data_IF_881215759788
#
_entry.id   IF_881215759788
#
_cell.length_a   1.000
_cell.length_b   1.000
_cell.length_c   1.000
_cell.angle_alpha   90.00
_cell.angle_beta   90.00
_cell.angle_gamma   90.00
#
_symmetry.space_group_name_H-M   'P 1'
#
loop_
_entity.id
_entity.type
_entity.pdbx_description
1 polymer ?
#
# COMPACT_ATOMS: atom_id res chain seq x y z
N UNK A 1 -7.41 -4.86 31.41
CA UNK A 1 -6.37 -6.15 31.35
C UNK A 1 -6.21 -6.94 30.12
N UNK A 2 -4.85 -6.91 30.12
CA UNK A 2 -4.69 -7.41 28.50
C UNK A 2 -4.50 -8.95 28.79
N UNK A 3 -4.93 -9.71 27.77
CA UNK A 3 -4.86 -10.62 27.03
C UNK A 3 -3.66 -11.34 26.31
N UNK A 4 -2.61 -11.47 25.96
CA UNK A 4 -1.75 -11.71 25.02
C UNK A 4 -2.01 -13.09 24.75
N UNK A 5 -2.48 -13.83 23.39
CA UNK A 5 -2.40 -14.75 22.91
C UNK A 5 -1.35 -15.19 21.90
N UNK A 6 -0.37 -15.51 22.22
CA UNK A 6 0.97 -15.74 21.59
C UNK A 6 0.48 -17.15 21.49
N UNK A 7 0.36 -18.10 20.11
CA UNK A 7 0.70 -19.29 20.08
C UNK A 7 1.78 -20.22 20.61
N UNK A 8 1.22 -20.81 21.68
CA UNK A 8 2.26 -21.86 21.64
C UNK A 8 2.89 -23.32 21.22
N UNK A 9 3.77 -23.10 20.57
CA UNK A 9 4.25 -24.34 19.73
C UNK A 9 4.62 -25.40 20.84
N UNK A 10 4.15 -26.07 20.77
CA UNK A 10 3.81 -27.62 21.27
C UNK A 10 5.08 -28.47 20.83
N UNK A 11 6.13 -28.15 21.98
CA UNK A 11 7.41 -29.13 22.14
C UNK A 11 6.45 -30.56 21.72
N UNK A 12 6.92 -31.46 20.87
CA UNK A 12 6.69 -33.09 20.65
C UNK A 12 7.82 -33.09 21.11
N UNK A 13 7.23 -33.82 22.55
CA UNK A 13 8.03 -35.02 23.72
C UNK A 13 8.42 -36.31 22.81
N UNK A 14 9.40 -35.92 22.17
CA UNK A 14 9.98 -37.52 21.29
C UNK A 14 10.13 -38.28 22.76
N UNK A 15 9.67 -38.81 23.35
CA UNK A 15 9.76 -39.84 24.13
C UNK A 15 11.07 -40.77 23.51
N UNK A 16 11.94 -40.20 24.02
CA UNK A 16 13.48 -41.77 23.83
C UNK A 16 13.31 -43.11 23.67
N UNK A 17 12.55 -43.87 23.28
CA UNK A 17 12.96 -45.29 23.24
C UNK A 17 14.13 -45.77 24.11
N UNK A 18 13.94 -46.47 25.13
CA UNK A 18 14.66 -46.14 26.48
C UNK A 18 13.90 -47.58 27.33
N UNK A 19 12.36 -47.40 26.71
CA UNK A 19 11.68 -48.06 28.30
C UNK A 19 11.33 -49.92 27.80
N UNK A 20 12.02 -50.21 26.64
CA UNK A 20 11.96 -50.98 26.22
C UNK A 20 12.23 -51.93 26.32
N UNK A 21 13.93 -51.95 26.29
CA UNK A 21 14.89 -53.35 26.57
C UNK A 21 15.69 -53.50 27.72
N UNK A 22 14.40 -53.56 28.66
CA UNK A 22 14.74 -54.42 30.08
C UNK A 22 14.07 -55.37 30.45
N UNK A 23 13.38 -55.77 29.47
CA UNK A 23 12.85 -57.19 30.04
C UNK A 23 13.22 -58.08 28.69
N UNK A 24 15.09 -58.76 28.74
CA UNK A 24 15.44 -59.68 27.79
C UNK A 24 15.43 -60.42 28.78
N UNK A 25 14.61 -61.92 28.47
CA UNK A 25 14.42 -63.48 28.94
C UNK A 25 15.71 -63.95 28.52
N UNK A 26 16.26 -64.66 30.21
CA UNK A 26 17.81 -64.93 30.56
C UNK A 26 17.99 -66.02 30.38
N UNK A 27 16.74 -66.85 29.30
CA UNK A 27 17.16 -68.28 29.05
C UNK A 27 17.21 -68.50 27.45
N UNK A 28 17.87 -68.37 26.53
CA UNK A 28 18.37 -68.48 25.50
C UNK A 28 19.55 -68.46 25.19
N UNK A 29 20.27 -70.12 25.54
CA UNK A 29 21.56 -70.30 24.89
C UNK A 29 21.46 -70.59 23.39
N UNK A 30 22.63 -69.76 22.83
CA UNK A 30 23.42 -70.66 21.43
C UNK A 30 22.44 -69.46 20.34
N UNK A 31 22.87 -68.94 19.96
CA UNK A 31 23.35 -68.97 18.40
C UNK A 31 23.88 -67.34 18.42
N UNK A 32 25.64 -66.74 17.70
CA UNK A 32 26.16 -65.70 17.76
C UNK A 32 25.24 -64.86 17.07
N UNK A 33 24.46 -64.07 17.55
CA UNK A 33 23.84 -62.88 17.45
C UNK A 33 24.84 -62.08 17.46
N UNK A 34 25.44 -61.28 16.49
CA UNK A 34 26.69 -60.07 16.74
C UNK A 34 25.13 -59.15 17.31
N UNK A 35 26.08 -58.68 18.21
CA UNK A 35 25.77 -57.50 18.73
C UNK A 35 25.29 -55.89 17.76
N UNK A 36 24.20 -56.09 17.17
CA UNK A 36 23.88 -54.74 16.17
C UNK A 36 23.77 -53.55 16.72
N UNK A 37 24.01 -53.65 18.37
CA UNK A 37 23.61 -52.30 19.09
C UNK A 37 24.47 -51.04 18.48
N UNK A 38 26.08 -51.60 17.97
CA UNK A 38 26.93 -50.41 17.40
C UNK A 38 26.58 -50.35 16.42
N UNK A 39 26.33 -51.13 15.54
CA UNK A 39 25.66 -50.71 14.28
C UNK A 39 24.36 -49.73 14.04
N UNK A 40 23.25 -49.85 15.01
CA UNK A 40 22.38 -49.19 14.94
C UNK A 40 22.97 -47.73 15.52
N UNK A 41 23.32 -47.31 16.71
CA UNK A 41 24.05 -46.35 17.43
C UNK A 41 25.06 -45.74 16.08
N UNK A 42 25.42 -46.82 15.36
CA UNK A 42 26.85 -45.25 14.32
C UNK A 42 25.56 -45.09 13.22
N UNK A 43 24.19 -45.59 12.63
CA UNK A 43 23.40 -45.18 11.82
C UNK A 43 22.83 -44.00 12.20
N UNK A 44 22.30 -44.08 13.65
CA UNK A 44 21.77 -42.61 14.38
C UNK A 44 22.40 -41.25 14.23
N UNK A 45 23.67 -42.05 15.04
CA UNK A 45 24.97 -40.76 14.84
C UNK A 45 25.32 -39.91 13.26
N UNK A 46 25.29 -40.87 12.84
CA UNK A 46 24.87 -40.28 11.27
C UNK A 46 24.19 -39.32 10.45
N UNK A 47 22.38 -39.67 11.27
CA UNK A 47 21.60 -39.11 11.14
C UNK A 47 21.52 -37.80 11.57
N UNK A 48 21.95 -38.10 13.00
CA UNK A 48 22.04 -36.81 13.64
C UNK A 48 23.16 -35.77 13.36
N UNK A 49 23.99 -36.56 12.57
CA UNK A 49 25.06 -35.46 11.99
C UNK A 49 24.70 -34.86 10.64
N UNK A 50 23.97 -35.47 9.66
CA UNK A 50 23.46 -35.28 8.90
C UNK A 50 22.23 -33.88 9.08
N UNK A 51 21.13 -34.26 10.00
CA UNK A 51 20.64 -33.25 10.88
C UNK A 51 21.40 -31.46 11.04
N UNK A 52 22.24 -32.00 11.73
CA UNK A 52 22.86 -30.56 12.32
C UNK A 52 23.78 -29.98 11.17
N UNK A 53 24.04 -30.13 10.13
CA UNK A 53 24.44 -30.17 8.74
C UNK A 53 23.41 -29.20 8.39
N UNK A 54 22.41 -29.93 8.30
CA UNK A 54 21.34 -28.77 7.43
C UNK A 54 20.63 -27.93 8.45
N UNK A 55 20.66 -27.92 9.55
CA UNK A 55 20.55 -26.69 10.64
C UNK A 55 21.55 -26.00 10.67
N UNK A 56 22.63 -26.33 10.39
CA UNK A 56 23.62 -25.34 10.53
C UNK A 56 23.46 -24.41 8.82
N UNK A 57 23.10 -25.34 7.68
CA UNK A 57 23.44 -24.64 6.33
C UNK A 57 22.03 -23.51 6.52
N UNK A 58 20.67 -24.44 7.21
CA UNK A 58 19.48 -23.22 7.00
C UNK A 58 19.83 -22.05 8.21
N UNK A 59 21.19 -22.26 9.19
CA UNK A 59 21.38 -20.84 9.72
C UNK A 59 21.62 -19.79 9.06
N UNK A 60 22.80 -20.64 8.28
CA UNK A 60 23.53 -19.62 7.14
C UNK A 60 22.85 -18.73 6.32
N UNK A 61 21.87 -19.68 6.31
CA UNK A 61 20.61 -18.81 4.74
C UNK A 61 20.24 -18.13 5.21
N UNK A 62 19.52 -18.45 6.41
CA UNK A 62 18.70 -17.44 7.31
C UNK A 62 20.17 -16.06 7.21
N UNK A 63 20.52 -16.16 7.88
CA UNK A 63 21.43 -15.13 8.65
C UNK A 63 22.37 -13.93 6.97
N UNK A 64 22.67 -14.82 6.05
CA UNK A 64 22.85 -14.52 4.57
C UNK A 64 21.97 -13.78 3.92
N UNK A 65 20.61 -14.45 4.09
CA UNK A 65 19.44 -13.71 3.46
C UNK A 65 19.32 -12.71 4.60
N UNK A 66 19.24 -12.13 5.71
CA UNK A 66 18.98 -11.40 6.86
C UNK A 66 19.76 -10.29 6.89
N UNK A 67 21.00 -10.43 6.42
CA UNK A 67 22.13 -9.80 5.97
C UNK A 67 22.22 -8.71 4.78
N UNK A 68 21.24 -9.33 3.53
CA UNK A 68 20.72 -8.94 2.36
C UNK A 68 19.47 -8.50 2.65
N UNK A 69 18.83 -8.30 3.33
CA UNK A 69 17.79 -7.69 4.05
C UNK A 69 17.92 -6.17 4.69
N UNK A 70 19.18 -6.22 5.53
CA UNK A 70 20.31 -4.95 6.59
C UNK A 70 21.05 -4.51 5.58
N UNK A 71 21.61 -4.37 4.36
CA UNK A 71 21.81 -4.03 3.11
C UNK A 71 20.98 -3.57 2.21
N UNK A 72 19.68 -3.83 2.42
CA UNK A 72 18.45 -3.05 1.47
C UNK A 72 18.57 -1.82 2.45
N UNK A 73 19.32 -0.85 1.34
CA UNK A 73 18.86 0.82 2.26
C UNK A 73 17.57 1.04 1.76
N UNK A 74 17.01 1.44 3.24
CA UNK A 74 15.58 1.49 3.26
C UNK A 74 15.60 2.60 2.55
N UNK A 75 14.86 2.43 1.50
CA UNK A 75 14.35 3.65 0.55
C UNK A 75 13.77 4.73 1.51
N UNK A 76 14.36 5.93 1.79
CA UNK A 76 13.82 7.27 2.33
C UNK A 76 12.89 7.23 1.93
N UNK A 77 11.97 7.72 2.47
CA UNK A 77 10.38 7.95 2.59
C UNK A 77 10.22 8.88 1.23
N UNK A 78 8.70 8.56 1.06
CA UNK A 78 8.26 9.43 -0.30
C UNK A 78 8.21 11.01 0.98
N UNK A 79 8.06 11.75 -0.43
CA UNK A 79 7.87 13.21 0.27
C UNK A 79 6.57 13.97 -0.33
N UNK A 80 6.22 14.84 0.38
CA UNK A 80 5.21 15.32 -0.12
C UNK A 80 5.07 16.60 0.33
N UNK A 81 4.79 17.60 -1.04
CA UNK A 81 4.78 19.40 -0.76
C UNK A 81 3.41 19.56 -0.24
N UNK A 82 3.27 19.30 0.80
CA UNK A 82 1.90 19.77 1.57
C UNK A 82 2.12 21.35 2.39
N UNK A 83 1.16 22.13 2.08
CA UNK A 83 1.22 23.14 2.67
C UNK A 83 -0.15 23.78 3.19
N UNK A 84 -0.73 23.50 4.61
CA UNK A 84 -1.45 23.74 5.20
C UNK A 84 -1.99 24.97 4.55
N UNK A 85 -3.53 25.29 4.55
CA UNK A 85 -4.18 26.82 3.81
C UNK A 85 -4.27 27.14 5.22
N UNK A 86 -4.37 28.71 5.46
CA UNK A 86 -5.82 29.21 6.58
C UNK A 86 -6.48 29.36 6.97
N UNK A 87 -7.91 29.00 6.04
CA UNK A 87 -9.00 28.48 6.06
C UNK A 87 -9.26 26.77 6.96
N UNK A 88 -10.13 27.24 7.52
CA UNK A 88 -10.47 25.51 8.21
C UNK A 88 -11.14 24.99 7.70
N UNK A 89 -12.01 25.44 6.91
CA UNK A 89 -13.04 24.93 5.89
C UNK A 89 -12.61 24.87 4.44
N UNK A 90 -11.93 23.55 3.48
CA UNK A 90 -11.81 24.03 2.14
C UNK A 90 -13.10 23.56 1.59
N UNK A 91 -13.98 23.21 1.66
CA UNK A 91 -15.38 22.56 0.82
C UNK A 91 -16.26 22.37 1.88
N UNK A 92 -17.71 22.81 1.51
CA UNK A 92 -18.94 23.35 2.25
C UNK A 92 -19.64 22.80 1.41
N UNK A 93 -20.46 21.61 1.41
CA UNK A 93 -21.51 20.98 0.63
C UNK A 93 -22.60 20.46 1.69
N UNK A 94 -24.11 21.24 1.09
CA UNK A 94 -24.57 21.39 1.77
C UNK A 94 -26.49 20.61 1.27
N UNK A 95 -26.86 19.96 0.99
CA UNK A 95 -28.18 18.99 0.49
C UNK A 95 -27.75 19.11 -1.04
N UNK A 96 -26.19 18.78 -1.41
CA UNK A 96 -25.78 19.05 -2.78
C UNK A 96 -25.81 17.72 -3.59
N UNK A 97 -25.84 17.84 -4.67
CA UNK A 97 -26.31 16.71 -5.86
C UNK A 97 -25.80 17.30 -7.19
N UNK A 98 -25.43 16.18 -7.73
CA UNK A 98 -25.82 16.97 -9.56
C UNK A 98 -25.69 15.62 -10.08
N UNK A 99 -26.00 16.52 -11.80
CA UNK A 99 -26.52 15.50 -12.66
C UNK A 99 -26.14 16.14 -13.63
N UNK A 100 -26.88 15.34 -15.33
CA UNK A 100 -26.68 16.53 -16.23
C UNK A 100 -28.15 16.47 -16.70
N UNK A 101 -29.01 15.55 -17.13
CA UNK A 101 -30.25 15.13 -17.16
C UNK A 101 -31.14 14.97 -15.68
N UNK A 102 -30.54 14.35 -15.35
CA UNK A 102 -31.33 14.40 -13.51
C UNK A 102 -30.09 13.67 -13.09
N UNK A 103 -30.17 14.35 -11.30
CA UNK A 103 -29.32 14.11 -10.19
C UNK A 103 -28.60 12.39 -10.57
N UNK A 104 -27.52 12.50 -10.06
CA UNK A 104 -26.66 10.96 -10.29
C UNK A 104 -26.97 10.51 -8.89
N UNK A 105 -26.66 11.06 -8.07
CA UNK A 105 -27.15 10.35 -6.30
C UNK A 105 -27.84 11.01 -5.51
N UNK A 106 -28.34 10.33 -4.55
CA UNK A 106 -28.99 11.74 -3.52
C UNK A 106 -28.31 12.70 -2.88
N UNK A 107 -28.56 14.13 -2.55
CA UNK A 107 -28.15 15.41 -1.90
C UNK A 107 -27.23 14.01 -0.51
N UNK A 108 -25.82 15.36 -0.85
CA UNK A 108 -25.10 14.83 0.62
C UNK A 108 -24.79 15.92 0.85
N UNK A 109 -24.37 16.17 2.61
CA UNK A 109 -23.46 16.62 3.02
C UNK A 109 -22.49 16.63 3.58
N UNK A 110 -21.07 17.69 3.34
CA UNK A 110 -19.70 17.08 3.30
C UNK A 110 -19.24 18.69 3.44
N UNK A 111 -18.15 18.52 4.87
CA UNK A 111 -17.30 19.69 5.58
C UNK A 111 -16.06 18.94 5.34
N UNK A 112 -15.02 18.94 4.23
CA UNK A 112 -13.69 19.13 4.24
C UNK A 112 -12.67 20.28 4.87
N UNK A 113 -12.48 19.70 5.93
CA UNK A 113 -11.42 20.64 6.96
C UNK A 113 -10.21 20.36 6.90
N UNK A 114 -9.45 21.37 7.16
CA UNK A 114 -7.66 21.12 6.72
C UNK A 114 -7.75 19.95 7.67
N UNK A 115 -6.41 19.28 7.20
CA UNK A 115 -5.90 18.20 7.07
C UNK A 115 -7.26 16.73 7.45
N UNK A 116 -8.30 17.12 7.04
CA UNK A 116 -9.21 15.96 6.84
C UNK A 116 -8.71 15.51 5.17
N UNK A 117 -8.42 13.81 5.59
CA UNK A 117 -8.89 12.57 4.54
C UNK A 117 -9.78 12.08 4.27
N UNK A 118 -10.68 12.52 3.21
CA UNK A 118 -12.40 12.12 2.78
C UNK A 118 -12.24 11.11 1.80
N UNK A 119 -12.47 10.01 1.88
CA UNK A 119 -12.88 8.82 0.76
C UNK A 119 -14.18 8.84 0.20
N UNK A 120 -14.06 8.88 -0.95
CA UNK A 120 -15.35 9.31 -2.05
C UNK A 120 -15.69 7.87 -2.36
N UNK A 121 -16.97 6.60 -1.99
CA UNK A 121 -17.10 5.83 -2.48
C UNK A 121 -18.63 5.52 -2.77
N UNK A 122 -18.80 4.24 -3.30
CA UNK A 122 -19.86 4.28 -3.94
C UNK A 122 -19.95 3.15 -5.19
N UNK A 123 -20.90 2.75 -5.67
CA UNK A 123 -21.54 1.84 -6.90
C UNK A 123 -20.20 2.43 -8.14
N UNK A 124 -19.85 1.66 -9.28
CA UNK A 124 -19.78 2.51 -10.18
C UNK A 124 -20.67 2.83 -11.01
N UNK A 125 -20.33 4.13 -11.69
CA UNK A 125 -21.30 5.02 -12.29
C UNK A 125 -22.65 6.16 -11.78
N UNK A 126 -21.97 5.69 -10.32
CA UNK A 126 -23.10 6.91 -9.24
C UNK A 126 -22.28 8.15 -9.62
N UNK A 127 -21.43 8.88 -10.24
CA UNK A 127 -21.23 9.87 -10.16
C UNK A 127 -19.85 10.47 -9.66
N UNK A 128 -19.63 9.31 -8.81
CA UNK A 128 -18.05 9.78 -7.84
C UNK A 128 -17.07 10.74 -8.82
N UNK A 129 -16.56 10.65 -9.96
CA UNK A 129 -15.58 11.23 -11.28
C UNK A 129 -16.17 12.19 -11.73
N UNK A 130 -17.50 12.44 -11.73
CA UNK A 130 -18.22 13.63 -12.01
C UNK A 130 -18.05 14.63 -10.78
N UNK A 131 -18.52 14.05 -9.35
CA UNK A 131 -18.29 14.99 -8.65
C UNK A 131 -16.55 15.48 -8.24
N UNK A 132 -15.84 14.95 -8.44
CA UNK A 132 -14.36 15.18 -8.67
C UNK A 132 -14.05 15.91 -9.35
N UNK A 133 -14.64 15.85 -10.74
CA UNK A 133 -14.14 16.92 -12.05
C UNK A 133 -15.09 18.55 -11.71
N UNK A 134 -16.07 18.09 -10.94
CA UNK A 134 -16.93 19.35 -10.70
C UNK A 134 -16.28 20.25 -9.36
N UNK A 135 -15.65 19.88 -8.77
CA UNK A 135 -14.63 20.66 -7.71
C UNK A 135 -13.48 20.69 -8.13
N UNK A 136 -12.77 20.40 -8.84
CA UNK A 136 -11.50 20.81 -10.02
C UNK A 136 -12.06 22.24 -10.69
N UNK A 137 -13.41 21.96 -11.08
CA UNK A 137 -13.71 23.56 -12.18
C UNK A 137 -13.90 22.52 -13.57
N UNK A 138 -13.54 21.16 -13.43
CA UNK A 138 -13.30 20.66 -14.65
C UNK A 138 -15.00 20.08 -15.64
N UNK A 139 -15.80 20.14 -14.93
CA UNK A 139 -17.10 19.99 -15.06
C UNK A 139 -17.78 20.98 -14.80
N UNK A 140 -19.35 21.40 -15.74
CA UNK A 140 -20.45 22.16 -15.41
C UNK A 140 -21.53 21.06 -15.46
N UNK A 141 -21.98 20.43 -14.68
CA UNK A 141 -22.76 19.88 -14.24
C UNK A 141 -24.31 20.62 -13.80
N UNK A 142 -25.34 20.23 -14.07
CA UNK A 142 -26.77 20.72 -13.60
C UNK A 142 -26.51 20.31 -11.89
N UNK A 143 -26.42 21.66 -11.34
CA UNK A 143 -26.03 21.19 -9.46
C UNK A 143 -27.69 21.38 -8.52
N UNK A 144 -28.04 20.91 -7.40
CA UNK A 144 -29.07 21.72 -6.74
C UNK A 144 -27.97 21.33 -5.45
N UNK A 145 -28.75 21.97 -4.18
CA UNK A 145 -28.31 22.15 -2.83
C UNK A 145 -27.22 23.14 -2.60
N UNK A 146 -26.07 23.49 -2.00
CA UNK A 146 -24.89 24.90 -2.06
C UNK A 146 -23.98 23.92 -2.08
N UNK A 147 -22.91 24.88 -2.99
CA UNK A 147 -21.24 24.26 -2.62
C UNK A 147 -20.68 25.67 -2.36
N UNK A 148 -19.70 25.44 -1.30
CA UNK A 148 -18.68 26.88 -0.93
C UNK A 148 -17.96 26.20 -1.08
N UNK A 149 -16.05 26.64 -1.51
CA UNK A 149 -15.35 25.87 -2.03
C UNK A 149 -13.90 27.29 -1.64
N UNK A 150 -13.17 26.96 -0.89
CA UNK A 150 -11.88 28.01 -0.96
C UNK A 150 -11.00 27.76 -2.25
N UNK A 151 -10.65 28.84 -2.44
CA UNK A 151 -9.67 29.53 -3.47
C UNK A 151 -7.89 28.46 -2.81
N UNK A 152 -7.78 27.84 -3.54
CA UNK A 152 -6.78 26.76 -2.85
C UNK A 152 -5.79 25.99 -3.75
N UNK A 153 -4.62 26.17 -3.79
CA UNK A 153 -3.70 25.34 -4.69
C UNK A 153 -4.47 23.84 -4.62
N UNK A 154 -4.62 23.19 -5.89
CA UNK A 154 -5.12 21.96 -6.14
C UNK A 154 -3.95 21.01 -7.07
N UNK A 155 -3.55 19.69 -5.85
CA UNK A 155 -2.82 18.99 -6.70
C UNK A 155 -3.51 17.59 -6.89
N UNK A 156 -3.61 16.78 -7.77
CA UNK A 156 -4.40 15.82 -8.95
C UNK A 156 -3.52 14.46 -9.18
N UNK A 157 -4.35 13.58 -8.54
CA UNK A 157 -3.56 11.79 -9.44
C UNK A 157 -4.97 11.81 -10.10
N UNK A 158 -4.91 11.66 -11.70
CA UNK A 158 -5.61 11.18 -12.37
C UNK A 158 -5.63 9.68 -12.33
N UNK A 159 -7.29 9.43 -12.87
CA UNK A 159 -7.17 8.00 -13.89
C UNK A 159 -6.10 7.71 -14.86
N UNK A 160 -6.49 8.66 -15.97
CA UNK A 160 -6.03 8.41 -17.24
C UNK A 160 -5.47 10.27 -17.46
N UNK A 161 -4.15 9.92 -18.13
CA UNK A 161 -3.02 11.17 -18.17
C UNK A 161 -2.44 11.09 -19.80
N UNK A 162 -3.46 11.41 -20.85
CA UNK A 162 -2.97 11.05 -22.39
C UNK A 162 -2.29 12.10 -22.45
N UNK A 163 -1.95 13.04 -21.45
CA UNK A 163 -1.15 14.52 -22.04
C UNK A 163 -0.33 14.30 -21.32
N UNK A 164 0.45 13.28 -20.32
CA UNK A 164 1.86 12.85 -20.20
C UNK A 164 2.91 12.55 -21.01
N UNK A 165 3.74 13.86 -21.43
CA UNK A 165 4.55 13.12 -23.09
C UNK A 165 5.65 13.85 -22.66
N UNK A 166 6.94 13.41 -23.71
CA UNK A 166 7.95 14.10 -23.55
C UNK A 166 8.91 13.22 -22.47
N UNK A 167 10.16 13.94 -22.30
CA UNK A 167 11.00 13.71 -21.08
C UNK A 167 10.57 13.87 -19.66
N UNK A 168 10.91 13.40 -19.04
CA UNK A 168 11.11 13.72 -17.59
C UNK A 168 10.86 15.03 -16.85
N UNK A 169 12.04 15.68 -17.54
CA UNK A 169 12.50 17.16 -17.41
C UNK A 169 11.57 18.01 -18.03
N UNK A 170 11.46 17.83 -19.16
CA UNK A 170 10.20 18.59 -20.14
C UNK A 170 8.68 18.68 -19.11
N UNK A 171 7.93 17.88 -18.76
CA UNK A 171 7.29 17.22 -18.00
C UNK A 171 7.47 18.33 -17.00
N UNK A 172 7.85 17.94 -16.20
CA UNK A 172 8.21 18.67 -14.72
C UNK A 172 8.38 20.39 -14.65
N UNK A 173 9.25 20.51 -16.25
CA UNK A 173 9.15 22.40 -16.11
C UNK A 173 7.78 22.73 -16.86
N UNK A 174 6.78 21.93 -17.38
CA UNK A 174 5.54 22.24 -18.05
C UNK A 174 4.93 22.71 -16.80
N UNK A 175 4.75 21.65 -15.44
CA UNK A 175 4.32 21.91 -14.27
C UNK A 175 4.77 22.60 -13.56
N UNK A 176 5.89 23.08 -13.67
CA UNK A 176 6.39 23.84 -12.58
C UNK A 176 7.03 23.46 -10.96
N UNK A 177 7.69 21.92 -11.72
CA UNK A 177 8.07 20.86 -10.31
C UNK A 177 9.24 21.45 -9.98
N UNK A 178 9.48 21.00 -8.90
CA UNK A 178 11.13 20.97 -8.07
C UNK A 178 11.22 19.75 -9.15
N UNK A 179 12.22 19.70 -10.07
CA UNK A 179 12.82 18.22 -10.73
C UNK A 179 13.60 17.01 -9.83
N UNK A 180 14.14 18.02 -8.79
CA UNK A 180 15.25 17.15 -7.69
C UNK A 180 14.18 16.34 -6.73
N UNK A 181 13.05 17.24 -6.77
CA UNK A 181 12.15 16.55 -5.78
C UNK A 181 11.19 15.66 -6.34
N UNK A 182 10.91 15.84 -7.78
CA UNK A 182 10.31 15.07 -8.47
C UNK A 182 11.08 13.22 -8.78
N UNK A 183 12.36 13.95 -9.23
CA UNK A 183 13.42 12.25 -9.48
C UNK A 183 13.51 11.51 -8.33
N UNK A 184 13.13 12.35 -7.21
CA UNK A 184 13.60 11.50 -5.80
C UNK A 184 12.22 11.24 -5.51
N UNK A 185 11.02 11.02 -5.77
CA UNK A 185 10.09 10.72 -5.27
C UNK A 185 9.62 9.33 -6.57
N UNK A 186 10.19 9.82 -7.76
CA UNK A 186 9.94 8.56 -8.66
C UNK A 186 10.78 7.43 -8.30
N UNK A 187 12.51 7.51 -7.81
CA UNK A 187 13.06 6.80 -7.28
C UNK A 187 12.86 6.11 -6.15
N UNK A 188 12.36 6.61 -5.22
CA UNK A 188 11.79 5.73 -4.29
C UNK A 188 10.52 4.70 -4.21
N UNK A 189 9.32 5.64 -5.17
CA UNK A 189 8.11 4.67 -5.97
C UNK A 189 9.13 3.30 -6.70
N UNK A 190 10.18 3.35 -6.83
CA UNK A 190 11.12 2.05 -7.31
C UNK A 190 10.80 1.84 -8.77
N UNK A 191 10.96 3.15 -9.69
CA UNK A 191 11.07 3.70 -11.13
C UNK A 191 12.95 3.18 -11.60
N UNK A 192 12.59 2.21 -11.97
CA UNK A 192 13.85 1.37 -12.94
C UNK A 192 14.80 2.57 -13.73
N UNK A 193 15.60 2.52 -13.69
CA UNK A 193 16.78 3.60 -14.34
C UNK A 193 16.50 3.76 -15.74
N UNK A 194 16.44 3.13 -16.08
CA UNK A 194 16.25 2.70 -18.02
C UNK A 194 15.05 4.24 -17.88
N UNK A 195 14.06 3.70 -17.25
CA UNK A 195 12.44 4.31 -17.47
C UNK A 195 12.78 5.97 -17.30
N UNK A 196 14.04 6.39 -16.74
CA UNK A 196 14.43 8.08 -16.59
C UNK A 196 14.74 8.53 -18.20
N UNK A 197 15.06 7.67 -19.18
CA UNK A 197 15.39 8.08 -20.13
C UNK A 197 14.62 8.02 -21.05
N UNK A 198 13.23 7.55 -20.90
CA UNK A 198 12.32 6.71 -21.67
C UNK A 198 11.75 8.08 -21.40
N UNK A 199 10.58 8.25 -22.81
CA UNK A 199 9.57 8.77 -23.24
C UNK A 199 8.19 8.81 -22.21
N UNK A 200 7.79 9.37 -21.34
CA UNK A 200 6.58 9.16 -20.69
C UNK A 200 5.25 8.25 -21.20
N UNK A 201 5.22 8.70 -22.63
CA UNK A 201 4.22 7.72 -23.60
C UNK A 201 4.55 6.64 -23.65
N UNK A 202 5.79 6.42 -23.88
CA UNK A 202 6.48 5.05 -24.06
C UNK A 202 6.62 4.25 -22.64
N UNK A 203 6.38 5.04 -21.78
CA UNK A 203 6.33 3.98 -20.23
C UNK A 203 5.23 2.77 -20.28
N UNK A 204 5.36 1.71 -19.14
CA UNK A 204 4.65 1.02 -19.09
C UNK A 204 3.23 1.89 -18.24
N UNK A 205 2.07 1.10 -18.44
CA UNK A 205 1.32 1.90 -17.76
C UNK A 205 1.76 2.35 -16.03
N UNK A 206 2.08 1.03 -15.49
CA UNK A 206 2.63 1.28 -14.04
C UNK A 206 3.58 2.53 -13.54
N UNK A 207 3.94 2.50 -14.31
CA UNK A 207 5.44 3.75 -14.45
C UNK A 207 4.97 5.08 -14.58
N UNK A 208 3.96 5.05 -15.85
CA UNK A 208 3.21 6.47 -16.12
C UNK A 208 2.49 6.64 -15.07
N UNK A 209 1.85 5.52 -13.93
CA UNK A 209 0.83 6.06 -13.16
C UNK A 209 1.87 6.65 -12.09
N UNK A 210 3.48 6.00 -11.78
CA UNK A 210 4.07 6.68 -11.03
C UNK A 210 4.92 7.58 -11.35
N UNK A 211 4.66 8.21 -12.59
CA UNK A 211 4.76 9.51 -12.66
C UNK A 211 3.93 10.40 -12.30
N UNK A 212 2.95 10.50 -12.38
CA UNK A 212 1.57 11.33 -12.20
C UNK A 212 1.43 11.38 -10.14
N UNK A 213 1.23 10.14 -9.96
CA UNK A 213 2.04 10.33 -8.23
C UNK A 213 2.83 11.43 -8.35
N UNK A 214 4.22 10.77 -8.34
CA UNK A 214 5.71 11.79 -8.26
C UNK A 214 4.46 13.06 -8.72
N UNK A 215 4.78 13.32 -9.48
CA UNK A 215 4.23 14.81 -9.46
C UNK A 215 3.21 15.34 -8.98
N UNK A 216 2.33 14.46 -8.76
CA UNK A 216 1.02 14.99 -6.96
C UNK A 216 2.03 14.99 -6.45
N UNK A 217 2.81 14.20 -5.59
CA UNK A 217 3.44 14.64 -4.58
C UNK A 217 4.47 15.64 -4.55
N UNK A 218 5.12 15.90 -5.62
CA UNK A 218 6.67 16.88 -5.69
C UNK A 218 5.58 18.49 -5.64
N UNK A 219 4.34 18.32 -5.91
CA UNK A 219 3.19 19.48 -6.22
C UNK A 219 3.17 20.34 -5.13
N UNK A 220 3.57 21.92 -4.46
CA UNK A 220 3.17 22.87 -3.67
C UNK A 220 1.53 22.44 -3.90
N UNK A 221 0.77 22.20 -2.89
CA UNK A 221 -0.69 22.11 -2.62
C UNK A 221 -1.42 21.58 -1.43
N UNK A 222 -2.26 22.88 -0.96
CA UNK A 222 -3.30 22.56 -0.03
C UNK A 222 -4.48 21.33 -0.22
N UNK A 223 -4.76 21.22 -1.07
CA UNK A 223 -5.76 20.32 -1.06
C UNK A 223 -5.37 19.11 -2.39
N UNK A 224 -5.61 18.03 -2.33
CA UNK A 224 -4.96 16.50 -2.84
C UNK A 224 -6.84 15.74 -3.28
N UNK A 225 -6.73 16.03 -4.85
CA UNK A 225 -7.64 14.78 -5.47
C UNK A 225 -6.64 14.27 -5.97
N UNK A 226 -6.91 12.82 -5.40
CA UNK A 226 -6.63 11.62 -5.89
C UNK A 226 -7.86 10.22 -6.52
N UNK A 227 -7.62 10.04 -7.64
CA UNK A 227 -8.61 9.10 -8.65
C UNK A 227 -7.88 7.81 -8.29
N UNK A 228 -8.01 6.90 -7.67
CA UNK A 228 -7.69 5.26 -7.48
C UNK A 228 -6.06 5.43 -7.42
N UNK A 229 -5.37 5.86 -6.71
CA UNK A 229 -4.32 6.06 -6.68
C UNK A 229 -3.49 5.25 -6.86
N UNK A 230 -3.95 3.82 -6.04
CA UNK A 230 -3.02 2.62 -5.61
C UNK A 230 -3.08 1.96 -7.40
N UNK A 231 -3.75 2.11 -8.43
CA UNK A 231 -3.83 1.30 -9.52
C UNK A 231 -2.37 1.10 -10.15
N UNK A 232 -2.08 -0.05 -10.57
CA UNK A 232 -1.16 -0.33 -10.70
C UNK A 232 0.27 -0.50 -10.13
N UNK A 233 0.36 0.08 -8.75
CA UNK A 233 1.08 0.23 -7.56
C UNK A 233 1.37 -1.51 -7.25
N UNK A 234 2.55 -1.60 -6.94
CA UNK A 234 3.04 -2.92 -5.82
C UNK A 234 2.33 -2.38 -4.47
N UNK A 235 2.47 -3.57 -3.32
CA UNK A 235 2.23 -3.85 -1.91
C UNK A 235 3.12 -2.71 -1.09
N UNK A 236 4.55 -2.61 -1.37
CA UNK A 236 5.41 -2.15 -1.00
C UNK A 236 5.27 -0.42 -1.24
N UNK A 237 4.87 0.03 -2.19
CA UNK A 237 4.63 1.27 -2.47
C UNK A 237 2.74 1.82 -2.28
N UNK A 238 2.71 0.81 -1.41
CA UNK A 238 0.95 1.14 -1.65
C UNK A 238 1.10 1.50 0.09
N UNK A 239 1.58 0.49 0.59
CA UNK A 239 2.56 1.08 2.34
C UNK A 239 3.48 2.27 2.33
N UNK A 240 3.89 2.43 1.74
CA UNK A 240 4.73 3.75 1.59
C UNK A 240 3.93 5.15 1.51
N UNK A 241 2.68 5.23 0.66
CA UNK A 241 1.55 5.69 0.58
C UNK A 241 0.67 6.11 2.07
N UNK A 242 0.51 5.11 2.39
CA UNK A 242 -0.42 5.29 3.47
C UNK A 242 0.62 5.55 4.62
N UNK A 243 1.74 5.11 4.90
CA UNK A 243 2.95 6.03 6.17
C UNK A 243 2.96 7.21 5.91
N UNK A 244 3.00 7.80 4.69
CA UNK A 244 3.07 9.33 3.99
C UNK A 244 1.85 9.61 4.80
N UNK A 245 0.73 9.17 3.72
CA UNK A 245 -0.57 10.19 4.32
C UNK A 245 -0.74 10.24 5.60
N UNK A 246 -0.58 8.99 6.57
CA UNK A 246 -0.52 9.59 7.60
C UNK A 246 0.01 10.35 8.42
N UNK A 247 1.38 10.26 8.50
CA UNK A 247 2.56 11.22 8.80
C UNK A 247 2.21 12.41 8.48
N UNK A 248 2.22 12.87 7.16
CA UNK A 248 2.19 14.31 6.77
C UNK A 248 0.84 14.87 7.26
N UNK A 249 -0.60 14.00 7.25
CA UNK A 249 -1.99 14.37 7.18
C UNK A 249 -2.28 15.25 6.44
N UNK A 250 -1.92 15.33 5.08
CA UNK A 250 -2.32 16.57 4.04
C UNK A 250 -4.23 16.52 4.04
N UNK A 251 -4.67 17.39 3.44
CA UNK A 251 -6.13 17.78 3.43
C UNK A 251 -6.42 16.82 2.16
N UNK A 252 -7.17 16.02 2.16
CA UNK A 252 -7.38 15.68 0.42
C UNK A 252 -8.72 14.59 0.51
N UNK A 253 -9.05 14.69 -0.90
CA UNK A 253 -10.38 13.80 -1.12
C UNK A 253 -10.12 12.61 -2.38
N UNK A 254 -10.18 11.48 -2.23
CA UNK A 254 -9.53 10.33 -2.93
C UNK A 254 -11.15 9.27 -3.53
N UNK A 255 -10.76 9.13 -4.15
CA UNK A 255 -11.17 7.77 -4.58
C UNK A 255 -10.65 6.78 -4.66
N UNK A 256 -11.39 5.41 -3.73
CA UNK A 256 -10.33 4.29 -3.93
C UNK A 256 -11.40 2.95 -3.71
N UNK A 257 -11.25 1.97 -4.13
CA UNK A 257 -11.84 0.74 -3.84
C UNK A 257 -11.38 -0.16 -2.56
N UNK A 258 -10.14 -0.15 -2.60
CA UNK A 258 -9.18 -1.15 -1.74
C UNK A 258 -9.68 -0.36 -0.45
N UNK A 259 -10.73 -1.16 0.64
CA UNK A 259 -10.86 -1.05 1.85
C UNK A 259 -9.53 -1.07 2.82
N UNK A 260 -8.99 -1.88 2.95
CA UNK A 260 -7.66 -1.66 3.41
C UNK A 260 -7.13 -0.23 3.77
N UNK A 261 -6.73 0.22 2.34
CA UNK A 261 -6.66 1.63 1.90
C UNK A 261 -7.08 2.69 3.05
N UNK A 262 -8.48 2.55 2.31
CA UNK A 262 -9.53 3.54 2.91
C UNK A 262 -9.51 3.62 4.42
N UNK A 263 -9.60 2.29 5.46
CA UNK A 263 -9.51 2.38 6.79
C UNK A 263 -8.36 2.82 7.03
N UNK A 264 -7.15 2.48 6.60
CA UNK A 264 -5.98 3.02 6.95
C UNK A 264 -5.50 4.69 6.74
N UNK A 265 -6.19 5.12 6.08
CA UNK A 265 -5.76 6.84 5.47
C UNK A 265 -6.99 7.25 6.27
N UNK A 266 -8.14 6.89 5.44
CA UNK A 266 -9.17 8.38 5.72
C UNK A 266 -10.08 8.29 7.21
N UNK A 267 -10.52 9.79 7.25
CA UNK A 267 -10.77 10.30 8.16
C UNK A 267 -12.00 10.26 8.43
N UNK A 268 -12.49 10.46 6.98
CA UNK A 268 -14.03 10.42 6.94
C UNK A 268 -14.23 9.58 5.76
N UNK A 269 -15.34 9.05 5.44
CA UNK A 269 -16.06 8.34 4.40
C UNK A 269 -17.29 8.80 3.97
N UNK A 270 -17.45 9.00 2.79
CA UNK A 270 -18.48 9.49 2.09
C UNK A 270 -19.21 9.17 1.00
N UNK A 271 -20.16 8.53 1.76
CA UNK A 271 -20.97 6.87 0.32
C UNK A 271 -21.97 7.46 -0.74
N UNK A 272 -21.35 7.92 -1.92
CA UNK A 272 -22.51 8.52 -2.98
C UNK A 272 -23.53 7.04 -2.86
N UNK A 273 -25.26 7.47 -3.04
CA UNK A 273 -25.78 6.43 -3.24
C UNK A 273 -26.87 6.71 -4.33
N UNK A 274 -27.47 5.97 -5.28
CA UNK A 274 -27.76 6.28 -6.60
C UNK A 274 -29.30 6.73 -5.80
N UNK A 275 -29.95 7.81 -6.78
CA UNK A 275 -31.08 7.75 -6.91
C UNK A 275 -31.68 6.62 -7.34
N UNK A 276 -32.74 5.92 -6.22
CA UNK A 276 -33.73 4.95 -6.83
C UNK A 276 -34.69 5.61 -7.74
N UNK A 277 -34.77 4.84 -9.13
CA UNK A 277 -36.10 5.28 -10.29
C UNK A 277 -37.20 4.93 -9.69
N UNK A 278 -37.57 6.01 -8.92
CA UNK A 278 -39.64 5.97 -8.56
C UNK A 278 -40.10 4.97 -9.55
#
# INVERSE_FOLDING_TARGET
MAGSNTPLLKKAKWSTAREGDKYGDRHVKGSGAINNTGFIGARAARVMQKRKNLEHRMDKDIESKSQLLKNIETPADLTLNYIPDHHHNLIHLDQFTLGYTHSLFEPIDLDVNRGDRVALTGINGVGKSTLFKHLLGQAAPITSGTLTQAKVIQSLVRQQYPDNRGTLADFATARGLDYSQFLNNLRKLGMARNAFTTPIESLSMGQQKKVELAASLSQPANLYFWDEPLNYLDTYNQDQLVQLLNQEAPTMIFIEHDQHFIESVATKVITLQPINPR
#
